data_IF_143954285757
#
_entry.id   IF_143954285757
#
_cell.length_a   1.000
_cell.length_b   1.000
_cell.length_c   1.000
_cell.angle_alpha   90.00
_cell.angle_beta   90.00
_cell.angle_gamma   90.00
#
_symmetry.space_group_name_H-M   'P 1'
#
loop_
_entity.id
_entity.type
_entity.pdbx_description
1 polymer ?
#
# COMPACT_ATOMS: atom_id res chain seq x y z
N UNK A 1 -5.00 -14.76 21.81
CA UNK A 1 -4.33 -15.12 19.87
C UNK A 1 -2.62 -14.78 20.10
N UNK A 2 -2.36 -16.28 19.55
CA UNK A 2 -0.92 -16.25 19.47
C UNK A 2 -0.48 -16.31 17.87
N UNK A 3 0.11 -14.82 17.73
CA UNK A 3 0.03 -14.09 16.19
C UNK A 3 1.90 -13.43 16.49
N UNK A 4 2.42 -13.69 15.43
CA UNK A 4 3.65 -13.07 15.16
C UNK A 4 3.35 -11.44 14.29
N UNK A 5 3.33 -10.33 14.60
CA UNK A 5 3.42 -9.33 13.29
C UNK A 5 4.59 -9.17 13.02
N UNK A 6 5.04 -8.63 11.56
CA UNK A 6 6.49 -8.85 11.56
C UNK A 6 6.29 -7.06 10.65
N UNK A 7 6.37 -5.89 10.97
CA UNK A 7 6.20 -4.83 10.58
C UNK A 7 7.89 -4.13 10.10
N UNK A 8 8.00 -3.39 9.40
CA UNK A 8 9.31 -2.64 8.44
C UNK A 8 9.06 -1.63 8.19
N UNK A 9 10.43 -0.90 8.72
CA UNK A 9 10.77 0.70 8.19
C UNK A 9 10.85 0.48 6.95
N UNK A 10 9.99 1.40 6.09
CA UNK A 10 10.48 1.64 4.88
C UNK A 10 11.36 2.96 4.67
N UNK A 11 12.19 2.98 3.60
CA UNK A 11 13.06 3.81 3.10
C UNK A 11 12.63 5.33 3.21
N UNK A 12 13.71 6.01 4.39
CA UNK A 12 13.27 7.36 4.64
C UNK A 12 12.34 7.66 5.88
N UNK A 13 12.16 6.01 6.64
CA UNK A 13 11.53 6.12 7.58
C UNK A 13 11.78 5.61 9.03
N UNK A 14 11.84 6.00 10.32
CA UNK A 14 12.18 5.02 10.95
C UNK A 14 13.60 5.07 10.93
N UNK A 15 14.22 3.76 11.27
CA UNK A 15 15.96 3.68 10.81
C UNK A 15 16.08 3.38 9.88
N UNK A 16 15.67 3.34 8.75
CA UNK A 16 15.78 2.79 7.64
C UNK A 16 16.11 4.09 6.89
N UNK A 17 17.44 3.78 6.06
CA UNK A 17 18.34 4.87 4.93
C UNK A 17 17.43 4.55 4.46
N UNK A 18 17.59 6.38 2.90
CA UNK A 18 17.41 6.40 1.68
C UNK A 18 16.56 8.01 1.74
N UNK A 19 15.81 7.94 0.86
CA UNK A 19 14.36 9.24 0.76
C UNK A 19 13.07 8.08 0.27
N UNK A 20 12.32 8.49 0.47
CA UNK A 20 10.51 7.96 0.50
C UNK A 20 10.09 8.55 -0.91
N UNK A 21 10.58 7.64 -1.81
CA UNK A 21 9.85 8.22 -3.06
C UNK A 21 9.41 6.37 -3.39
N UNK A 22 8.24 6.89 -4.98
CA UNK A 22 6.96 5.75 -5.14
C UNK A 22 7.88 4.07 -5.57
N UNK A 23 8.73 4.61 -6.14
CA UNK A 23 9.12 3.14 -6.68
C UNK A 23 10.11 2.37 -5.42
N UNK A 24 10.50 2.90 -5.04
CA UNK A 24 11.61 2.54 -3.96
C UNK A 24 10.74 1.99 -2.36
N UNK A 25 9.18 2.77 -2.49
CA UNK A 25 8.61 2.10 -1.62
C UNK A 25 7.99 0.97 -1.86
N UNK A 26 8.04 0.98 -3.01
CA UNK A 26 7.48 -0.72 -3.89
C UNK A 26 7.76 -1.75 -3.54
N UNK A 27 9.04 -1.65 -3.76
CA UNK A 27 10.56 -2.30 -3.77
C UNK A 27 10.79 -2.75 -2.15
N UNK A 28 10.93 -2.03 -1.49
CA UNK A 28 11.23 -2.07 -0.04
C UNK A 28 9.62 -2.93 0.15
N UNK A 29 8.30 -2.49 -0.34
CA UNK A 29 7.20 -3.79 0.44
C UNK A 29 7.52 -5.13 -0.26
N UNK A 30 7.67 -5.02 -1.74
CA UNK A 30 8.03 -6.18 -2.36
C UNK A 30 9.08 -7.27 -1.40
N UNK A 31 10.10 -6.38 -1.02
CA UNK A 31 11.13 -7.11 -0.17
C UNK A 31 10.73 -7.28 0.82
N UNK A 32 10.46 -6.76 1.76
CA UNK A 32 9.61 -6.83 2.79
C UNK A 32 9.02 -8.33 3.18
N UNK A 33 7.88 -8.21 2.07
CA UNK A 33 6.70 -9.47 1.45
C UNK A 33 7.92 -11.17 1.39
N UNK A 34 8.34 -10.66 0.23
CA UNK A 34 9.41 -12.09 -0.26
C UNK A 34 9.92 -12.10 0.99
N UNK A 35 11.03 -11.65 1.69
CA UNK A 35 11.70 -11.92 3.34
C UNK A 35 10.36 -12.84 4.17
N UNK A 36 9.25 -11.85 4.52
CA UNK A 36 8.07 -12.52 5.41
C UNK A 36 7.53 -14.31 5.08
N UNK A 37 7.83 -13.84 3.85
CA UNK A 37 6.70 -15.40 3.15
C UNK A 37 7.82 -16.59 3.18
N UNK A 38 8.89 -15.91 2.48
CA UNK A 38 10.64 -17.28 2.59
C UNK A 38 10.91 -17.60 3.51
N UNK A 39 11.23 -16.33 4.63
CA UNK A 39 11.86 -16.69 5.38
C UNK A 39 11.30 -16.85 7.48
N UNK A 40 9.52 -16.48 7.21
CA UNK A 40 8.75 -16.82 8.38
C UNK A 40 7.36 -18.25 7.90
N UNK A 41 6.62 -17.38 6.94
CA UNK A 41 5.47 -18.12 6.65
C UNK A 41 6.25 -19.74 6.43
N UNK A 42 6.58 -19.81 5.62
CA UNK A 42 7.30 -21.09 4.42
C UNK A 42 7.82 -22.10 5.39
N UNK A 43 9.09 -21.39 6.06
CA UNK A 43 9.64 -22.09 7.22
C UNK A 43 8.69 -22.86 8.51
N UNK A 44 8.06 -21.95 8.60
CA UNK A 44 7.25 -22.16 10.07
C UNK A 44 6.11 -23.10 9.51
N UNK A 45 5.39 -23.26 8.10
CA UNK A 45 4.48 -23.66 7.89
C UNK A 45 3.20 -22.98 8.44
N UNK A 46 3.51 -21.76 8.19
CA UNK A 46 2.06 -20.92 9.18
C UNK A 46 1.31 -19.90 8.36
N UNK A 47 0.00 -19.67 8.18
CA UNK A 47 -0.82 -18.91 7.33
C UNK A 47 0.26 -17.58 7.89
N UNK A 48 0.27 -16.59 6.62
CA UNK A 48 0.63 -15.05 6.27
C UNK A 48 -0.55 -14.30 5.92
N UNK A 49 -0.64 -13.01 6.71
CA UNK A 49 -1.99 -12.11 6.06
C UNK A 49 -1.64 -10.73 6.35
N UNK A 50 -1.82 -9.81 5.11
CA UNK A 50 -1.26 -9.09 4.40
C UNK A 50 -1.94 -7.72 5.10
N UNK A 51 -1.57 -6.76 5.99
CA UNK A 51 -2.34 -5.99 7.21
C UNK A 51 -1.76 -4.32 6.34
N UNK A 52 -2.63 -3.85 6.20
CA UNK A 52 -2.68 -2.17 5.53
C UNK A 52 -3.15 -1.11 6.67
N UNK A 53 -2.90 -0.19 7.25
CA UNK A 53 -3.85 0.56 7.91
C UNK A 53 -3.77 2.34 7.28
N UNK A 54 -4.42 2.93 6.56
CA UNK A 54 -4.46 4.21 6.31
C UNK A 54 -3.55 4.07 4.94
N UNK A 55 -2.50 5.18 5.13
CA UNK A 55 -1.43 4.74 3.67
C UNK A 55 -1.14 3.57 3.35
N UNK A 56 -0.44 2.53 4.07
CA UNK A 56 -0.53 1.22 4.24
C UNK A 56 -1.49 -0.15 3.29
N UNK A 57 -2.81 0.10 3.49
CA UNK A 57 -3.63 -0.20 2.72
C UNK A 57 -3.18 -0.48 1.49
N UNK A 58 -3.00 0.50 0.35
CA UNK A 58 -3.03 0.45 -1.00
C UNK A 58 -1.79 -0.69 -1.21
N UNK A 59 -0.18 -0.19 -0.05
CA UNK A 59 0.76 -1.03 0.09
C UNK A 59 0.72 -2.80 0.29
N UNK A 60 -0.57 -2.83 1.30
CA UNK A 60 -1.00 -4.42 1.57
C UNK A 60 -1.40 -5.23 0.05
N UNK A 61 -2.64 -4.61 -0.28
CA UNK A 61 -3.19 -4.62 -1.89
C UNK A 61 -1.86 -5.05 -2.70
N UNK A 62 -0.82 -4.16 -2.54
CA UNK A 62 -0.04 -4.26 -3.98
C UNK A 62 1.20 -5.72 -3.58
N UNK A 63 1.34 -5.48 -2.28
CA UNK A 63 2.07 -6.56 -1.46
C UNK A 63 1.30 -8.21 -2.11
N UNK A 64 0.07 -8.36 -1.69
CA UNK A 64 -0.44 -9.35 -2.04
C UNK A 64 -0.57 -9.84 -3.69
N UNK A 65 -0.98 -8.89 -4.79
CA UNK A 65 -0.80 -8.72 -5.81
C UNK A 65 0.66 -9.04 -6.19
N UNK A 66 1.69 -8.67 -6.08
CA UNK A 66 3.25 -9.06 -6.19
C UNK A 66 3.49 -10.63 -5.80
N UNK A 67 2.97 -11.03 -4.79
CA UNK A 67 2.57 -12.55 -4.17
C UNK A 67 2.10 -13.56 -5.34
N UNK A 68 0.93 -12.82 -5.41
CA UNK A 68 0.03 -13.56 -7.00
C UNK A 68 0.95 -13.69 -7.78
N UNK A 69 2.23 -12.69 -8.47
CA UNK A 69 2.94 -12.82 -9.49
C UNK A 69 3.89 -13.32 -9.22
N UNK A 70 4.37 -13.88 -8.08
CA UNK A 70 5.75 -14.55 -7.95
C UNK A 70 5.25 -15.94 -7.44
N UNK A 71 4.35 -16.57 -7.83
CA UNK A 71 3.21 -17.95 -7.81
C UNK A 71 3.82 -18.28 -5.60
N UNK A 72 3.98 -17.48 -4.75
CA UNK A 72 3.70 -16.80 -3.70
C UNK A 72 2.57 -16.64 -2.77
N UNK A 73 2.40 -17.82 -1.86
CA UNK A 73 0.68 -17.45 -0.69
C UNK A 73 0.60 -16.70 -0.07
N UNK A 74 -0.50 -15.97 0.34
CA UNK A 74 -0.68 -14.99 0.78
C UNK A 74 -2.28 -15.89 1.16
N UNK A 75 -2.49 -15.33 2.49
CA UNK A 75 -3.96 -16.09 3.27
C UNK A 75 -5.17 -15.27 3.09
N UNK A 76 -4.71 -13.70 3.03
CA UNK A 76 -5.96 -12.99 2.58
C UNK A 76 -5.29 -11.07 3.22
N UNK A 77 -6.22 -10.06 2.83
CA UNK A 77 -5.74 -8.78 3.03
C UNK A 77 -6.64 -8.46 4.13
N UNK A 78 -5.71 -7.70 5.08
CA UNK A 78 -6.77 -6.98 6.46
C UNK A 78 -6.59 -5.44 5.71
N UNK A 79 -7.64 -4.78 5.39
CA UNK A 79 -7.42 -3.06 5.59
C UNK A 79 -8.72 -2.88 6.84
N UNK A 80 -7.57 -1.52 7.64
CA UNK A 80 -8.34 -0.56 8.23
C UNK A 80 -8.20 0.78 7.93
N UNK A 81 -9.02 1.11 7.85
CA UNK A 81 -9.34 2.91 7.80
C UNK A 81 -8.70 3.80 6.57
N UNK A 82 -8.81 2.55 5.80
CA UNK A 82 -7.81 3.04 4.51
C UNK A 82 -8.72 4.00 3.23
N UNK A 83 -7.82 4.61 2.33
CA UNK A 83 -8.93 5.65 1.70
C UNK A 83 -9.16 4.80 0.14
N UNK A 84 -10.05 5.21 -0.69
CA UNK A 84 -10.08 4.56 -1.54
C UNK A 84 -9.52 5.38 -2.49
N UNK A 85 -9.04 6.18 -2.79
CA UNK A 85 -8.41 7.40 -3.67
C UNK A 85 -7.00 8.16 -2.81
N UNK A 86 -6.13 8.38 -2.83
CA UNK A 86 -5.19 9.21 -2.00
C UNK A 86 -5.15 10.78 -2.52
N UNK A 87 -5.31 10.93 -3.77
CA UNK A 87 -5.51 12.29 -4.18
C UNK A 87 -6.54 13.02 -3.94
N UNK A 88 -8.19 12.45 -3.84
CA UNK A 88 -8.94 12.99 -2.84
C UNK A 88 -9.03 13.26 -1.15
N UNK A 89 -8.30 12.66 -0.83
CA UNK A 89 -8.00 12.52 0.65
C UNK A 89 -6.78 13.61 0.60
N UNK A 90 -5.37 13.99 0.05
CA UNK A 90 -5.05 14.69 -0.01
C UNK A 90 -5.29 16.11 -0.32
N UNK A 91 -6.63 16.47 -0.90
CA UNK A 91 -6.90 17.42 -0.94
C UNK A 91 -7.64 18.50 -0.06
N UNK A 92 -8.23 17.48 0.51
CA UNK A 92 -9.10 17.74 1.58
C UNK A 92 -8.21 17.84 2.87
N UNK A 93 -6.97 17.09 3.25
CA UNK A 93 -6.11 17.01 4.33
C UNK A 93 -5.46 18.25 4.87
N UNK A 94 -5.48 18.37 6.06
CA UNK A 94 -4.68 19.50 7.24
C UNK A 94 -3.55 19.92 6.27
N UNK A 95 -2.78 18.80 5.76
CA UNK A 95 -1.46 19.10 5.42
C UNK A 95 -0.96 19.78 4.25
N UNK A 96 -2.31 20.30 3.58
CA UNK A 96 -2.44 20.75 2.31
C UNK A 96 -3.36 22.41 2.56
N UNK A 97 -3.59 22.72 3.71
CA UNK A 97 -4.06 23.55 4.52
C UNK A 97 -3.51 24.76 4.00
N UNK A 98 -2.43 25.21 3.46
CA UNK A 98 -2.20 26.30 2.98
C UNK A 98 -2.51 26.73 1.28
N UNK A 99 -3.22 25.58 0.36
CA UNK A 99 -3.79 25.55 -0.66
C UNK A 99 -5.28 25.67 -0.16
N UNK A 100 -5.67 25.44 0.49
CA UNK A 100 -7.09 26.03 1.00
C UNK A 100 -7.73 27.37 0.73
N UNK A 101 -6.74 28.39 0.14
CA UNK A 101 -7.43 29.90 -0.24
C UNK A 101 -7.86 29.38 -1.82
N UNK A 102 -7.62 28.35 -1.97
CA UNK A 102 -8.00 27.89 -3.97
C UNK A 102 -9.02 27.31 -3.53
N UNK A 103 -9.95 27.35 -4.88
CA UNK A 103 -11.33 26.36 -5.24
C UNK A 103 -10.49 25.00 -5.05
N UNK A 104 -11.10 24.13 -4.81
CA UNK A 104 -10.99 22.50 -4.82
C UNK A 104 -10.66 21.97 -5.79
N UNK A 105 -11.06 22.34 -6.82
CA UNK A 105 -11.20 22.11 -8.54
C UNK A 105 -9.34 22.42 -8.59
N UNK A 106 -8.83 23.62 -8.74
CA UNK A 106 -8.02 24.13 -8.52
C UNK A 106 -6.85 23.25 -7.72
N UNK A 107 -6.84 22.97 -6.28
CA UNK A 107 -6.53 22.32 -5.15
C UNK A 107 -6.17 20.80 -5.96
N UNK A 108 -7.08 20.62 -6.28
CA UNK A 108 -7.11 19.16 -6.95
C UNK A 108 -6.33 18.70 -8.14
N UNK A 109 -6.41 19.87 -8.95
CA UNK A 109 -5.36 19.69 -10.27
C UNK A 109 -3.93 19.93 -9.90
N UNK A 110 -3.73 21.03 -8.47
CA UNK A 110 -2.07 21.19 -7.81
C UNK A 110 -1.63 19.50 -7.56
N UNK A 111 -2.64 18.66 -6.58
CA UNK A 111 -2.42 17.92 -5.58
C UNK A 111 -1.84 16.51 -7.15
N UNK A 112 -2.91 16.68 -8.11
CA UNK A 112 -2.79 15.52 -8.93
C UNK A 112 -1.82 15.62 -9.84
N UNK A 113 -1.03 17.32 -9.69
CA UNK A 113 -0.25 17.27 -10.54
C UNK A 113 1.06 16.92 -10.13
N UNK A 114 1.48 16.89 -8.75
CA UNK A 114 2.57 16.92 -7.95
C UNK A 114 2.65 15.43 -7.71
N UNK A 115 1.30 15.06 -7.65
CA UNK A 115 1.20 13.28 -7.46
C UNK A 115 1.56 12.73 -8.73
N UNK A 116 1.21 12.86 -9.69
CA UNK A 116 1.73 12.23 -11.01
C UNK A 116 2.80 12.48 -11.25
N UNK A 117 3.93 13.91 -11.27
CA UNK A 117 5.02 14.07 -10.77
C UNK A 117 5.87 12.55 -10.03
N UNK A 118 5.34 12.68 -8.64
CA UNK A 118 6.10 11.89 -7.88
C UNK A 118 5.78 10.55 -8.21
N UNK A 119 4.84 10.26 -9.11
CA UNK A 119 4.43 8.45 -9.67
C UNK A 119 5.16 8.38 -10.46
N UNK A 120 5.73 9.50 -11.54
CA UNK A 120 5.92 9.60 -13.09
C UNK A 120 7.17 8.08 -12.77
N UNK A 121 7.39 6.87 -13.55
CA UNK A 121 7.55 6.05 -13.46
C UNK A 121 7.45 4.74 -12.92
N UNK A 122 6.71 4.83 -11.78
CA UNK A 122 6.14 3.52 -11.16
C UNK A 122 4.90 2.37 -11.69
N UNK A 123 4.84 1.86 -11.38
CA UNK A 123 3.57 0.75 -11.71
C UNK A 123 2.55 1.08 -10.60
N UNK A 124 3.05 1.22 -9.50
CA UNK A 124 2.43 1.53 -8.49
C UNK A 124 1.40 2.67 -7.89
N UNK A 125 -0.17 2.63 -8.14
CA UNK A 125 -1.08 3.71 -7.80
C UNK A 125 -1.55 3.50 -6.73
N UNK A 126 -1.66 4.79 -6.05
CA UNK A 126 -2.24 5.35 -4.21
C UNK A 126 -3.64 5.12 -4.48
N UNK A 127 -4.17 4.03 -5.20
CA UNK A 127 -5.67 4.02 -5.43
C UNK A 127 -5.81 2.32 -5.34
N UNK A 128 -6.35 2.54 -3.75
CA UNK A 128 -6.48 1.17 -2.98
C UNK A 128 -7.76 0.42 -3.98
N UNK A 129 -8.53 1.32 -4.50
CA UNK A 129 -10.00 0.57 -5.06
C UNK A 129 -9.67 -0.12 -6.14
N UNK A 130 -8.71 0.51 -7.23
CA UNK A 130 -8.15 0.09 -8.58
C UNK A 130 -7.66 -1.46 -8.25
N UNK A 131 -6.70 -1.70 -6.91
CA UNK A 131 -6.22 -2.34 -6.55
C UNK A 131 -6.77 -3.61 -5.95
N UNK A 132 -7.61 -3.38 -4.90
CA UNK A 132 -8.59 -4.03 -4.96
C UNK A 132 -9.35 -4.90 -6.18
N UNK A 133 -9.71 -4.46 -7.21
CA UNK A 133 -10.33 -4.75 -8.44
C UNK A 133 -9.51 -5.33 -9.00
N UNK A 134 -8.04 -5.44 -9.10
CA UNK A 134 -7.35 -5.88 -9.69
C UNK A 134 -7.02 -7.66 -9.05
N UNK A 135 -7.08 -7.11 -7.80
CA UNK A 135 -6.69 -8.45 -7.01
C UNK A 135 -7.90 -9.26 -6.83
N UNK A 136 -9.35 -8.99 -6.69
CA UNK A 136 -10.28 -10.20 -7.14
C UNK A 136 -10.40 -10.42 -8.64
N UNK A 137 -9.79 -9.82 -9.45
CA UNK A 137 -9.79 -10.30 -10.89
C UNK A 137 -8.96 -11.63 -11.07
N UNK A 138 -7.70 -11.02 -10.29
CA UNK A 138 -6.87 -12.54 -10.42
C UNK A 138 -7.10 -13.71 -9.86
N UNK A 139 -7.11 -13.65 -8.31
CA UNK A 139 -7.65 -14.33 -7.23
C UNK A 139 -8.65 -13.86 -6.71
N UNK A 140 -10.15 -14.57 -7.49
CA UNK A 140 -11.64 -14.09 -6.49
C UNK A 140 -11.17 -15.07 -5.78
N UNK A 141 -11.07 -15.54 -4.88
CA UNK A 141 -11.07 -16.49 -3.66
C UNK A 141 -10.01 -15.68 -2.58
N UNK A 142 -9.21 -14.85 -2.91
CA UNK A 142 -8.53 -13.88 -1.95
C UNK A 142 -9.55 -13.46 -0.71
N UNK A 143 -9.20 -14.01 0.84
CA UNK A 143 -9.99 -13.10 1.32
C UNK A 143 -9.48 -12.02 1.43
N UNK A 144 -10.84 -11.01 1.72
CA UNK A 144 -10.24 -9.77 1.98
C UNK A 144 -11.00 -9.19 2.76
N UNK A 145 -10.54 -8.69 4.48
CA UNK A 145 -11.16 -7.73 5.12
C UNK A 145 -11.18 -6.72 5.12
N UNK A 146 -12.26 -5.67 5.32
CA UNK A 146 -12.29 -3.93 5.33
C UNK A 146 -12.85 -3.65 6.62
N UNK A 147 -12.19 -3.34 7.55
CA UNK A 147 -12.97 -2.56 8.71
C UNK A 147 -12.48 -0.58 8.08
N UNK A 148 -13.80 -0.60 8.45
CA UNK A 148 -13.97 0.87 7.72
C UNK A 148 -13.75 2.06 9.31
#
# INVERSE_FOLDING_TARGET
>A
MDTHVVTADLRGYGDSTGFPYVEGITEDVKTVTDWAIDNVARKLDIPIYLYGHSLGGPQAVYAALHALESEQKVNGVILESTFPNFEEVAADHISTWFLWIFPRSIRLNIIRWGFSFALQGSDFRFDTARLLQDLRRRDPSMPIVNFH
#
